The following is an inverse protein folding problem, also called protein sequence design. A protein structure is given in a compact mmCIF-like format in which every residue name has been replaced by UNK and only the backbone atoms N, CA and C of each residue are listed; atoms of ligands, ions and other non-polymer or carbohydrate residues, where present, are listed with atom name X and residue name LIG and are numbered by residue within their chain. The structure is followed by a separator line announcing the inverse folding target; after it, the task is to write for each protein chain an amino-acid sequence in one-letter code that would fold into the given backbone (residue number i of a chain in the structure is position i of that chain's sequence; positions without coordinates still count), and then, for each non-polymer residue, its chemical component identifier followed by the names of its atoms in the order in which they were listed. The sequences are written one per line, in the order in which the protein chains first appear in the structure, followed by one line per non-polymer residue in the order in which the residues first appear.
data_IF_341482450288
#
_entry.id   IF_341482450288
#
_cell.length_a   1.000
_cell.length_b   1.000
_cell.length_c   1.000
_cell.angle_alpha   90.00
_cell.angle_beta   90.00
_cell.angle_gamma   90.00
#
_symmetry.space_group_name_H-M   'P 1'
#
loop_
_entity.id
_entity.type
_entity.pdbx_description
1 polymer ?
#
# COMPACT_ATOMS: atom_id res chain seq x y z
N UNK A 1 -9.38 -15.94 6.00
CA UNK A 1 -8.42 -15.12 5.18
C UNK A 1 -8.40 -14.51 3.98
N UNK A 2 -8.65 -13.28 3.37
CA UNK A 2 -8.33 -12.75 2.14
C UNK A 2 -7.37 -12.47 1.71
N UNK A 3 -7.01 -12.00 0.42
CA UNK A 3 -5.84 -12.05 -0.15
C UNK A 3 -6.28 -10.22 -0.95
N UNK A 4 -5.04 -9.35 -0.36
CA UNK A 4 -5.39 -8.16 -1.34
C UNK A 4 -4.09 -7.75 -1.88
N UNK A 5 -4.45 -7.58 -3.60
CA UNK A 5 -3.46 -7.59 -4.71
C UNK A 5 -3.39 -5.65 -5.12
N UNK A 6 -2.03 -5.06 -5.10
CA UNK A 6 -2.06 -3.68 -5.28
C UNK A 6 -1.73 -3.94 -7.16
N UNK A 7 -2.93 -3.94 -7.71
CA UNK A 7 -2.72 -4.29 -9.32
C UNK A 7 -1.88 -2.50 -9.46
N UNK A 8 -2.15 -2.54 -10.84
CA UNK A 8 -1.40 -1.22 -12.00
C UNK A 8 -2.73 -0.35 -12.09
N UNK A 9 -2.68 0.76 -11.42
CA UNK A 9 -0.93 2.24 -11.43
C UNK A 9 -0.26 1.97 -10.53
N UNK A 10 -0.39 0.95 -9.27
CA UNK A 10 -0.36 0.68 -7.76
C UNK A 10 1.05 -0.02 -7.86
N UNK A 11 2.54 0.15 -7.10
CA UNK A 11 3.25 -0.43 -6.95
C UNK A 11 3.69 -0.40 -5.14
N UNK A 12 3.32 -1.20 -4.28
CA UNK A 12 3.67 -1.21 -3.02
C UNK A 12 4.85 -1.87 -2.78
N UNK A 13 6.37 -1.18 -1.85
CA UNK A 13 7.92 -1.93 -1.85
C UNK A 13 7.37 -1.51 0.09
N UNK A 14 7.67 -2.94 0.17
CA UNK A 14 8.46 -3.33 1.76
C UNK A 14 10.18 -2.54 1.76
N UNK A 15 9.61 -2.21 3.08
CA UNK A 15 11.50 -1.37 3.82
C UNK A 15 11.70 -2.48 4.26
N UNK A 16 13.40 -2.76 3.51
CA UNK A 16 14.25 -3.77 4.31
C UNK A 16 15.50 -2.62 5.08
N UNK A 17 15.36 -3.26 6.51
CA UNK A 17 16.71 -2.48 7.16
C UNK A 17 18.19 -2.03 6.56
N UNK A 18 18.24 -3.04 5.50
CA UNK A 18 19.61 -2.83 4.82
C UNK A 18 19.24 -1.38 3.44
N UNK A 19 18.58 -0.98 3.58
CA UNK A 19 17.37 0.13 2.41
C UNK A 19 17.24 -0.06 1.34
N UNK A 20 16.87 -1.71 1.11
CA UNK A 20 17.10 -2.02 -0.25
C UNK A 20 15.26 -1.94 0.22
N UNK A 21 14.37 -2.06 -1.23
CA UNK A 21 13.04 -2.12 -0.88
C UNK A 21 12.84 -3.23 -2.06
N UNK A 22 11.55 -4.19 -1.52
CA UNK A 22 11.36 -5.33 -2.28
C UNK A 22 9.75 -5.15 -2.67
N UNK A 23 9.04 -5.60 -3.71
CA UNK A 23 7.82 -5.56 -4.06
C UNK A 23 7.05 -6.99 -3.17
N UNK A 24 5.78 -6.06 -2.60
CA UNK A 24 5.04 -6.69 -1.96
C UNK A 24 3.73 -6.99 -2.77
N UNK A 25 3.71 -8.19 -2.89
CA UNK A 25 2.23 -8.47 -4.46
C UNK A 25 1.23 -8.55 -3.68
N UNK A 26 1.60 -9.06 -2.22
CA UNK A 26 -0.61 -9.45 -1.52
C UNK A 26 -0.25 -8.87 -0.30
N UNK A 27 -0.90 -8.37 0.73
CA UNK A 27 -1.43 -8.21 1.80
C UNK A 27 -2.64 -9.84 2.25
N UNK A 28 -2.09 -10.66 2.76
CA UNK A 28 -3.28 -10.98 3.42
C UNK A 28 -4.32 -10.59 4.63
N UNK A 29 -5.76 -11.04 4.72
CA UNK A 29 -6.43 -10.01 5.28
C UNK A 29 -7.33 -11.01 6.11
N UNK A 30 -7.21 -10.37 7.52
CA UNK A 30 -8.12 -11.36 8.45
C UNK A 30 -8.97 -10.70 8.90
N UNK A 31 -9.99 -11.11 9.00
CA UNK A 31 -11.17 -10.56 9.56
C UNK A 31 -11.93 -10.76 11.01
N UNK A 32 -11.55 -9.53 11.80
CA UNK A 32 -11.98 -9.80 13.61
C UNK A 32 -13.39 -9.13 13.96
N UNK A 33 -13.34 -9.27 15.38
CA UNK A 33 -14.79 -8.97 15.92
C UNK A 33 -14.19 -7.53 16.11
N UNK A 34 -13.74 -6.94 15.93
CA UNK A 34 -13.06 -5.34 15.80
C UNK A 34 -12.27 -4.92 14.92
N UNK A 35 -12.17 -5.46 13.80
CA UNK A 35 -11.68 -4.99 13.31
C UNK A 35 -11.15 -5.47 11.95
N UNK A 36 -10.01 -5.48 11.33
CA UNK A 36 -9.36 -6.28 9.94
C UNK A 36 -8.05 -6.26 10.48
N UNK A 37 -7.06 -7.30 10.69
CA UNK A 37 -5.75 -7.62 10.61
C UNK A 37 -4.99 -8.01 9.64
N UNK A 38 -4.00 -6.89 9.01
CA UNK A 38 -3.12 -7.49 8.01
C UNK A 38 -1.93 -7.98 8.58
N UNK A 39 -1.69 -8.92 6.99
CA UNK A 39 -0.43 -9.94 7.46
C UNK A 39 0.39 -9.79 5.71
N UNK A 40 1.34 -9.51 5.92
CA UNK A 40 2.62 -9.94 4.42
C UNK A 40 3.92 -10.34 5.36
N UNK A 41 4.69 -10.45 4.29
CA UNK A 41 5.84 -10.67 4.72
C UNK A 41 6.94 -10.77 3.08
N UNK A 42 8.08 -10.54 3.32
CA UNK A 42 8.89 -10.74 1.95
C UNK A 42 10.42 -11.13 2.70
N UNK A 43 11.10 -11.95 1.47
CA UNK A 43 12.95 -12.06 1.62
C UNK A 43 13.27 -11.02 1.12
N UNK A 44 14.33 -9.93 1.73
CA UNK A 44 14.96 -9.43 0.54
C UNK A 44 15.82 -9.72 -0.36
N UNK A 45 16.01 -9.77 -1.57
CA UNK A 45 17.07 -9.76 -2.76
C UNK A 45 18.34 -9.67 -2.31
N UNK A 46 18.53 -8.70 -1.91
CA UNK A 46 19.99 -7.99 -1.66
C UNK A 46 20.61 -8.74 -0.11
N UNK A 47 19.98 -8.66 0.86
CA UNK A 47 20.13 -9.29 2.23
C UNK A 47 20.22 -10.67 2.55
N UNK A 48 19.04 -10.97 2.37
CA UNK A 48 18.54 -12.16 2.41
C UNK A 48 17.93 -12.25 3.84
N UNK A 49 17.45 -11.26 4.28
CA UNK A 49 16.88 -11.32 5.51
C UNK A 49 15.41 -11.30 5.35
N UNK A 50 14.47 -11.75 6.27
CA UNK A 50 13.37 -12.16 5.99
C UNK A 50 12.25 -11.00 6.95
N UNK A 51 11.57 -10.85 7.03
CA UNK A 51 10.94 -9.18 7.00
C UNK A 51 9.33 -9.78 6.99
N UNK A 52 8.88 -9.84 8.47
CA UNK A 52 7.38 -9.91 8.32
C UNK A 52 6.68 -8.72 9.06
N UNK A 53 5.60 -8.72 8.52
CA UNK A 53 4.60 -7.19 9.03
C UNK A 53 2.99 -7.99 9.44
N UNK A 54 2.54 -7.35 10.53
CA UNK A 54 0.97 -7.83 10.99
C UNK A 54 0.46 -6.51 11.79
N UNK A 55 -0.35 -6.54 11.45
CA UNK A 55 -0.89 -4.51 12.33
C UNK A 55 -2.45 -4.66 12.14
N UNK A 56 -3.25 -4.37 12.89
CA UNK A 56 -4.67 -4.79 13.06
C UNK A 56 -5.13 -2.81 13.10
N UNK A 57 -6.12 -2.79 12.11
CA UNK A 57 -6.56 -1.92 11.80
C UNK A 57 -8.27 -1.92 12.09
N UNK A 58 -8.50 -1.12 13.20
CA UNK A 58 -9.63 -0.80 14.12
C UNK A 58 -10.57 -0.29 13.01
N UNK A 59 -11.71 -0.25 13.39
CA UNK A 59 -12.98 0.42 13.14
C UNK A 59 -12.84 1.66 13.49
N UNK A 60 -12.14 2.31 13.88
CA UNK A 60 -12.25 3.96 14.64
C UNK A 60 -10.84 4.38 13.93
N UNK A 61 -9.68 3.76 13.56
CA UNK A 61 -8.41 4.77 13.03
C UNK A 61 -7.93 4.25 12.13
N UNK A 62 -7.17 5.08 11.66
CA UNK A 62 -6.21 4.59 10.74
C UNK A 62 -4.90 3.96 11.03
N UNK A 63 -4.43 3.19 10.58
CA UNK A 63 -3.38 2.58 10.32
C UNK A 63 -2.38 3.19 9.47
N UNK A 64 -1.41 3.69 9.80
CA UNK A 64 0.19 4.36 9.15
C UNK A 64 1.00 3.40 9.06
N UNK A 65 1.13 3.19 7.63
CA UNK A 65 2.23 2.09 6.81
C UNK A 65 2.85 2.54 6.17
N UNK A 66 3.29 3.85 6.17
CA UNK A 66 4.92 4.09 5.76
C UNK A 66 5.85 4.01 6.25
N UNK A 67 5.88 3.90 7.70
CA UNK A 67 7.00 3.51 8.35
C UNK A 67 7.50 1.76 7.62
N UNK A 68 6.56 0.83 7.02
CA UNK A 68 7.43 -0.03 7.02
C UNK A 68 7.31 0.08 5.46
N UNK A 69 6.38 0.39 4.33
CA UNK A 69 6.23 0.20 3.13
C UNK A 69 6.14 1.78 2.67
N UNK A 70 6.31 1.65 1.28
CA UNK A 70 6.47 3.00 0.33
C UNK A 70 5.23 2.24 -0.70
N UNK A 71 4.30 3.53 -1.20
CA UNK A 71 3.44 3.30 -2.30
C UNK A 71 3.67 4.21 -3.10
N UNK A 72 3.75 3.87 -4.29
CA UNK A 72 4.00 4.50 -5.75
C UNK A 72 2.90 4.20 -6.50
N UNK A 73 2.81 5.40 -7.46
CA UNK A 73 1.42 5.48 -8.40
C UNK A 73 2.14 5.42 -9.84
N UNK A 74 2.25 4.28 -10.95
CA UNK A 74 3.00 4.37 -11.99
C UNK A 74 1.71 5.47 -13.06
N UNK A 75 3.05 6.19 -13.60
CA UNK A 75 2.31 7.46 -14.44
C UNK A 75 2.67 6.25 -16.00
N UNK A 76 1.86 6.36 -16.76
CA UNK A 76 2.32 5.66 -18.01
C UNK A 76 2.27 6.88 -18.95
N UNK A 77 4.12 7.29 -19.31
CA UNK A 77 4.68 7.72 -20.42
C UNK A 77 4.43 7.69 -21.42
N UNK A 78 4.18 8.40 -22.46
CA UNK A 78 3.86 8.56 -24.22
C UNK A 78 5.53 7.84 -24.81
N UNK A 79 6.55 7.45 -24.23
CA UNK A 79 7.91 7.60 -24.87
C UNK A 79 8.78 6.89 -23.78
N UNK A 80 8.19 5.11 -23.81
CA UNK A 80 9.21 3.98 -23.29
C UNK A 80 9.42 4.00 -22.01
N UNK A 81 9.41 5.76 -21.24
CA UNK A 81 9.83 5.24 -20.14
C UNK A 81 8.50 5.22 -19.31
N UNK A 82 8.62 4.09 -17.81
CA UNK A 82 7.81 4.23 -16.85
C UNK A 82 8.55 5.52 -15.36
N UNK A 83 7.05 6.52 -15.29
CA UNK A 83 7.50 7.05 -14.33
C UNK A 83 6.87 6.88 -13.27
N UNK A 84 7.09 6.82 -12.22
CA UNK A 84 6.90 6.31 -11.02
C UNK A 84 6.59 7.67 -9.98
N UNK A 85 5.55 8.06 -9.18
CA UNK A 85 5.74 8.80 -8.27
C UNK A 85 5.65 8.28 -6.59
N UNK A 86 5.88 8.38 -5.76
CA UNK A 86 6.17 8.13 -4.52
C UNK A 86 4.81 9.18 -3.93
N UNK A 87 4.07 8.25 -2.81
CA UNK A 87 2.98 8.49 -2.23
C UNK A 87 3.84 9.52 -0.87
N UNK A 88 3.42 10.36 -0.12
CA UNK A 88 4.05 10.88 0.94
C UNK A 88 3.56 9.98 2.42
N UNK A 89 2.85 9.36 1.71
CA UNK A 89 1.90 8.56 2.98
C UNK A 89 1.06 7.08 2.50
N UNK A 90 1.66 6.24 3.17
CA UNK A 90 0.39 5.11 2.65
C UNK A 90 -0.34 4.74 4.23
N UNK A 91 -1.82 4.32 3.82
CA UNK A 91 -2.58 4.49 4.86
C UNK A 91 -3.69 3.44 4.41
N UNK A 92 -4.35 2.60 5.40
CA UNK A 92 -5.16 2.21 5.62
C UNK A 92 -6.12 2.04 6.87
N UNK A 93 -7.64 2.16 6.82
CA UNK A 93 -8.39 2.42 7.38
C UNK A 93 -9.61 1.63 7.01
N UNK A 94 -10.69 1.31 7.64
CA UNK A 94 -12.20 0.91 7.28
C UNK A 94 -12.90 2.02 7.60
N UNK A 95 -14.04 1.98 6.38
CA UNK A 95 -14.68 2.87 5.94
C UNK A 95 -15.97 2.16 5.15
N UNK A 96 -17.27 2.25 5.92
CA UNK A 96 -18.37 1.93 5.45
C UNK A 96 -18.41 -0.11 5.35
N UNK A 97 -17.46 -0.69 6.40
CA UNK A 97 -17.19 -1.82 6.72
C UNK A 97 -16.49 -2.34 5.37
N UNK A 98 -15.77 -1.60 4.93
CA UNK A 98 -14.87 -1.74 3.68
C UNK A 98 -13.18 -1.49 4.12
N UNK A 99 -12.30 -2.59 3.94
CA UNK A 99 -11.14 -1.93 4.20
C UNK A 99 -10.73 -0.76 2.71
N UNK A 100 -10.14 0.07 3.11
CA UNK A 100 -9.90 1.22 1.83
C UNK A 100 -8.53 1.65 2.42
N UNK A 101 -7.35 1.82 1.27
CA UNK A 101 -6.20 2.21 1.31
C UNK A 101 -5.84 3.88 0.43
N UNK A 102 -4.53 4.18 0.73
CA UNK A 102 -4.69 6.17 0.51
C UNK A 102 -3.99 6.47 0.82
N UNK A 103 -3.42 7.60 -0.09
CA UNK A 103 -1.38 7.95 -0.06
C UNK A 103 -1.67 9.56 0.17
N UNK A 104 -1.37 10.27 0.66
CA UNK A 104 -1.25 11.19 0.39
C UNK A 104 -0.57 11.89 -0.55
N UNK A 105 -0.45 12.72 -1.34
CA UNK A 105 0.37 13.42 -2.47
C UNK A 105 0.43 14.64 -2.42
N UNK A 106 1.94 15.53 -2.34
CA UNK A 106 2.08 16.77 -2.60
C UNK A 106 2.89 16.96 -4.05
N UNK A 107 2.19 17.91 -5.33
CA UNK A 107 2.51 18.88 -5.95
C UNK A 107 2.65 20.16 -5.93
N UNK A 108 3.38 20.56 -6.56
CA UNK A 108 3.89 21.76 -6.86
C UNK A 108 3.14 22.32 -8.20
N UNK A 109 2.39 23.38 -8.15
CA UNK A 109 1.56 23.59 -9.44
C UNK A 109 2.82 24.79 -9.56
N UNK A 110 3.25 24.13 -11.23
CA UNK A 110 4.04 25.40 -11.42
C UNK A 110 3.59 26.53 -12.07
N UNK A 111 2.40 27.25 -12.17
CA UNK A 111 1.59 28.37 -12.50
C UNK A 111 1.32 29.29 -11.34
N UNK A 112 1.98 28.96 -10.21
CA UNK A 112 1.50 29.50 -9.21
C UNK A 112 2.03 29.17 -7.97
N UNK A 113 3.36 28.88 -8.20
CA UNK A 113 4.16 27.80 -6.90
C UNK A 113 3.74 27.51 -5.53
N UNK A 114 2.49 27.21 -5.62
CA UNK A 114 1.70 26.51 -4.28
C UNK A 114 2.03 25.21 -4.49
N UNK A 115 2.12 24.34 -3.45
CA UNK A 115 2.19 23.22 -3.10
C UNK A 115 0.84 22.48 -2.60
N UNK A 116 -0.07 22.38 -3.93
CA UNK A 116 -1.01 21.31 -3.50
C UNK A 116 -0.94 19.89 -3.01
N UNK A 117 -2.19 19.55 -2.01
CA UNK A 117 -2.21 18.63 -0.92
C UNK A 117 -3.13 17.92 -1.25
N UNK A 118 -2.79 16.29 -1.79
CA UNK A 118 -4.02 15.89 -2.48
C UNK A 118 -3.94 14.19 -1.84
N UNK A 119 -5.18 13.66 -1.43
CA UNK A 119 -5.30 12.25 -1.20
C UNK A 119 -5.99 11.38 -2.21
N UNK A 120 -5.22 10.28 -2.50
CA UNK A 120 -4.76 9.71 -3.58
C UNK A 120 -6.04 8.39 -2.83
N UNK A 121 -6.86 7.60 -3.07
CA UNK A 121 -7.33 6.36 -3.22
C UNK A 121 -6.69 5.30 -3.78
N UNK A 122 -5.92 4.42 -3.16
CA UNK A 122 -5.13 3.14 -4.06
C UNK A 122 -5.75 2.36 -4.34
N UNK A 123 -6.02 1.66 -5.48
CA UNK A 123 -7.06 0.67 -6.06
C UNK A 123 -6.56 -0.41 -5.74
N UNK A 124 -7.32 -1.53 -5.14
CA UNK A 124 -6.72 -2.85 -4.80
C UNK A 124 -8.01 -3.94 -5.86
N UNK A 125 -7.07 -5.36 -5.84
CA UNK A 125 -8.13 -5.86 -5.85
C UNK A 125 -8.09 -7.17 -4.94
N UNK A 126 -9.49 -7.47 -4.37
CA UNK A 126 -9.81 -8.24 -3.06
C UNK A 126 -10.31 -9.49 -3.70
N UNK A 127 -9.42 -11.41 -3.38
CA UNK A 127 -9.72 -12.04 -3.60
C UNK A 127 -10.54 -13.01 -2.25
N UNK A 128 -11.16 -12.89 -2.21
CA UNK A 128 -11.72 -13.61 -1.03
C UNK A 128 -10.99 -15.07 -1.20
N UNK A 129 -11.26 -16.21 0.09
CA UNK A 129 -11.04 -17.68 0.00
C UNK A 129 -12.43 -18.26 -0.73
N UNK A 130 -11.91 -18.88 -2.40
CA UNK A 130 -12.91 -20.02 -2.36
C UNK A 130 -13.38 -20.61 -1.72
N UNK A 131 -14.52 -20.83 -0.94
CA UNK A 131 -14.72 -21.86 -0.12
C UNK A 131 -15.12 -23.13 -1.08
N UNK A 132 -14.02 -23.81 -1.00
CA UNK A 132 -14.16 -25.19 -1.50
C UNK A 132 -15.65 -25.81 -0.69
N UNK A 133 -16.28 -25.90 -1.81
CA UNK A 133 -17.79 -26.79 -1.59
C UNK A 133 -17.75 -27.41 -0.78
#
# INVERSE_FOLDING_TARGET
MGKVFFDYPYVILGKCECTKQNRIDSFQIEETSHGVTLKTGFTCDLCGKETEFASDISRESALNLSPDFNAYKIIPSIKDEVSLVRLDSFNARIKNNKLAFYGNYSNLRFFDDVIENLVIPISYRAVPLLKLK
#
